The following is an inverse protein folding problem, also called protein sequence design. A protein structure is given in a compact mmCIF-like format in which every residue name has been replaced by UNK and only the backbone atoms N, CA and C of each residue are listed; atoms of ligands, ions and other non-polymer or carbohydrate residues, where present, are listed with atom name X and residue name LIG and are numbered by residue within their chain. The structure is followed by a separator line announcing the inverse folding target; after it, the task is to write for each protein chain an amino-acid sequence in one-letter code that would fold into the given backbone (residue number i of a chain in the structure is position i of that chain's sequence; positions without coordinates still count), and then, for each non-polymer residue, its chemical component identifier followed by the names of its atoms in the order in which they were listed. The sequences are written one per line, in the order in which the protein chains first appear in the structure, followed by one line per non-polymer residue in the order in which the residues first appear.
data_IF_165516569388
#
_entry.id   IF_165516569388
#
_cell.length_a   1.000
_cell.length_b   1.000
_cell.length_c   1.000
_cell.angle_alpha   90.00
_cell.angle_beta   90.00
_cell.angle_gamma   90.00
#
_symmetry.space_group_name_H-M   'P 1'
#
loop_
_entity.id
_entity.type
_entity.pdbx_description
1 polymer ?
#
# COMPACT_ATOMS: atom_id res chain seq x y z
N UNK A 1 -32.69 26.66 -21.16
CA UNK A 1 -30.99 27.22 -20.61
C UNK A 1 -31.15 27.79 -19.55
N UNK A 2 -31.33 28.89 -18.73
CA UNK A 2 -31.27 29.58 -18.14
C UNK A 2 -31.14 28.46 -16.29
N UNK A 3 -32.54 27.95 -16.37
CA UNK A 3 -32.67 27.22 -15.16
C UNK A 3 -31.50 25.81 -15.17
N UNK A 4 -31.31 25.40 -16.19
CA UNK A 4 -30.08 24.25 -15.68
C UNK A 4 -29.28 24.52 -15.74
N UNK A 5 -28.49 25.31 -15.78
CA UNK A 5 -27.37 26.01 -14.87
C UNK A 5 -27.61 26.16 -13.48
N UNK A 6 -28.41 26.69 -13.22
CA UNK A 6 -29.03 26.61 -11.95
C UNK A 6 -29.05 25.41 -10.65
N UNK A 7 -29.99 24.54 -11.65
CA UNK A 7 -30.18 23.49 -11.41
C UNK A 7 -28.19 22.69 -10.80
N UNK A 8 -27.79 22.44 -11.59
CA UNK A 8 -26.58 22.15 -11.59
C UNK A 8 -25.87 23.12 -10.58
N UNK A 9 -25.72 24.44 -10.33
CA UNK A 9 -25.00 24.92 -9.84
C UNK A 9 -25.60 24.86 -8.11
N UNK A 10 -26.47 24.02 -7.83
CA UNK A 10 -27.37 23.78 -6.76
C UNK A 10 -26.58 22.00 -6.17
N UNK A 11 -26.43 21.53 -7.27
CA UNK A 11 -26.10 20.39 -6.91
C UNK A 11 -25.01 20.21 -6.74
N UNK A 12 -24.03 20.92 -7.38
CA UNK A 12 -22.55 21.18 -6.83
C UNK A 12 -22.58 22.03 -5.27
N UNK A 13 -23.03 22.14 -4.60
CA UNK A 13 -23.16 22.81 -3.49
C UNK A 13 -23.76 21.56 -2.21
N UNK A 14 -24.27 20.62 -2.70
CA UNK A 14 -24.58 19.02 -1.66
C UNK A 14 -23.36 17.88 -1.55
N UNK A 15 -22.48 18.62 -2.88
CA UNK A 15 -21.32 17.93 -2.74
C UNK A 15 -20.08 17.25 -1.81
N UNK A 16 -20.42 18.01 -0.74
CA UNK A 16 -19.59 18.27 0.41
C UNK A 16 -19.54 17.20 1.10
N UNK A 17 -18.24 16.97 1.92
CA UNK A 17 -17.58 15.53 2.45
C UNK A 17 -18.57 14.66 3.35
N UNK A 18 -18.69 13.44 2.88
CA UNK A 18 -19.34 12.45 3.76
C UNK A 18 -17.77 12.63 4.76
N UNK A 19 -18.11 12.13 5.92
CA UNK A 19 -17.51 12.30 7.09
C UNK A 19 -17.03 10.30 7.62
N UNK A 20 -16.24 9.77 7.08
CA UNK A 20 -16.30 8.31 6.97
C UNK A 20 -15.72 8.34 8.69
N UNK A 21 -17.05 7.23 9.45
CA UNK A 21 -16.60 7.04 10.59
C UNK A 21 -15.59 5.93 10.73
N UNK A 22 -14.87 5.51 11.87
CA UNK A 22 -14.17 4.85 12.35
C UNK A 22 -15.04 3.41 11.98
N UNK A 23 -14.24 2.07 11.38
CA UNK A 23 -15.11 1.20 11.30
C UNK A 23 -14.54 0.50 12.91
N UNK A 24 -16.06 -0.52 12.89
CA UNK A 24 -15.87 -1.32 14.32
C UNK A 24 -14.79 -2.04 14.71
N UNK A 25 -14.02 -2.34 13.93
CA UNK A 25 -12.86 -3.32 14.17
C UNK A 25 -11.44 -2.51 13.45
N UNK A 26 -11.15 -1.29 13.73
CA UNK A 26 -9.59 -0.34 13.21
C UNK A 26 -8.91 -1.02 13.47
N UNK A 27 -7.95 -1.45 12.23
CA UNK A 27 -6.52 -1.56 12.00
C UNK A 27 -5.95 -0.47 12.41
N UNK A 28 -4.73 -0.78 13.21
CA UNK A 28 -3.75 0.12 12.85
C UNK A 28 -2.75 0.40 11.87
N UNK A 29 -2.18 1.78 12.04
CA UNK A 29 -1.22 2.16 10.78
C UNK A 29 -0.45 1.25 10.48
N UNK A 30 0.27 0.32 11.54
CA UNK A 30 1.45 -0.48 11.01
C UNK A 30 0.64 -2.07 10.36
N UNK A 31 -0.86 -2.42 11.07
CA UNK A 31 -1.43 -3.00 10.41
C UNK A 31 -2.10 -3.24 8.90
N UNK A 32 -2.58 -1.76 8.55
CA UNK A 32 -2.99 -1.16 7.42
C UNK A 32 -1.52 -1.21 6.17
N UNK A 33 -0.18 -1.33 7.16
CA UNK A 33 0.97 -0.92 5.76
C UNK A 33 1.15 -2.95 5.72
N UNK A 34 0.74 -3.58 6.67
CA UNK A 34 0.93 -4.82 6.38
C UNK A 34 0.28 -5.43 5.13
N UNK A 35 -1.33 -4.93 5.40
CA UNK A 35 -2.23 -5.33 4.42
C UNK A 35 -1.87 -5.04 3.06
N UNK A 36 -1.70 -3.43 2.73
CA UNK A 36 -1.35 -3.33 1.51
C UNK A 36 0.06 -3.68 1.09
N UNK A 37 0.55 -4.02 1.74
CA UNK A 37 1.95 -4.83 1.38
C UNK A 37 1.94 -6.02 0.78
N UNK A 38 1.01 -7.00 1.61
CA UNK A 38 0.46 -8.28 0.99
C UNK A 38 -0.27 -8.16 -0.18
N UNK A 39 -1.00 -6.89 -0.34
CA UNK A 39 -2.05 -6.75 -1.41
C UNK A 39 -1.12 -6.44 -2.30
N UNK A 40 0.02 -5.66 -2.17
CA UNK A 40 0.71 -5.37 -3.11
C UNK A 40 1.54 -7.20 -4.04
N UNK A 41 2.18 -7.54 -3.02
CA UNK A 41 2.51 -9.14 -2.95
C UNK A 41 1.54 -9.79 -4.15
N UNK A 42 0.54 -10.26 -3.38
CA UNK A 42 -0.33 -10.91 -3.83
C UNK A 42 -1.28 -10.65 -5.77
N UNK A 43 -1.33 -9.22 -5.43
CA UNK A 43 -1.17 -8.58 -7.31
C UNK A 43 -0.22 -8.60 -8.11
N UNK A 44 0.95 -8.81 -7.56
CA UNK A 44 2.13 -9.01 -8.47
C UNK A 44 2.44 -10.45 -8.64
N UNK A 45 2.07 -11.42 -7.96
CA UNK A 45 2.05 -12.87 -7.99
C UNK A 45 0.87 -13.10 -9.04
N UNK A 46 -0.28 -12.77 -9.05
CA UNK A 46 -1.59 -12.83 -9.92
C UNK A 46 -1.24 -12.26 -11.05
N UNK A 47 -0.79 -11.43 -11.14
CA UNK A 47 0.04 -10.74 -12.64
C UNK A 47 0.61 -11.77 -13.24
N UNK A 48 1.75 -12.73 -12.85
CA UNK A 48 2.67 -13.75 -13.98
C UNK A 48 1.53 -14.59 -13.89
N UNK A 49 0.56 -15.28 -13.12
CA UNK A 49 -0.19 -16.49 -13.53
C UNK A 49 -1.45 -16.69 -13.26
N UNK A 50 -2.43 -15.54 -13.89
CA UNK A 50 -4.16 -14.84 -13.42
C UNK A 50 -4.38 -16.77 -13.31
N UNK A 51 -4.31 -17.76 -14.35
CA UNK A 51 -4.44 -18.86 -14.59
C UNK A 51 -4.71 -19.64 -13.12
N UNK A 52 -3.65 -19.78 -13.02
CA UNK A 52 -3.10 -20.85 -12.02
C UNK A 52 -4.12 -20.40 -10.64
N UNK A 53 -3.60 -19.20 -10.18
CA UNK A 53 -4.71 -18.10 -9.01
C UNK A 53 -6.04 -18.80 -8.96
N UNK A 54 -6.72 -18.26 -9.94
CA UNK A 54 -7.97 -18.71 -10.18
C UNK A 54 -8.81 -20.22 -10.29
N UNK A 55 -7.77 -20.95 -10.59
CA UNK A 55 -8.23 -22.28 -10.58
C UNK A 55 -8.01 -22.60 -9.60
N UNK A 56 -6.64 -22.42 -8.63
CA UNK A 56 -6.28 -22.91 -7.44
C UNK A 56 -7.34 -22.73 -6.48
N UNK A 57 -8.44 -21.66 -6.45
CA UNK A 57 -9.82 -21.65 -5.55
C UNK A 57 -8.93 -21.08 -4.59
N UNK A 58 -7.92 -20.41 -4.32
CA UNK A 58 -7.38 -19.56 -3.11
C UNK A 58 -7.77 -18.18 -3.89
N UNK A 59 -9.28 -17.56 -3.14
CA UNK A 59 -9.07 -16.25 -3.05
C UNK A 59 -8.29 -15.47 -2.28
N UNK A 60 -7.66 -14.75 -3.32
CA UNK A 60 -6.79 -13.46 -2.53
C UNK A 60 -6.82 -12.81 -1.39
N UNK A 61 -8.33 -12.35 -1.59
CA UNK A 61 -8.79 -11.86 -0.47
C UNK A 61 -9.89 -12.43 0.74
N UNK A 62 -9.79 -13.95 0.89
CA UNK A 62 -9.87 -14.93 1.68
C UNK A 62 -8.63 -15.20 2.74
N UNK A 63 -7.52 -14.91 2.02
CA UNK A 63 -5.94 -14.99 2.70
C UNK A 63 -6.28 -14.10 3.72
N UNK A 64 -6.41 -12.90 2.87
CA UNK A 64 -6.42 -11.24 3.45
C UNK A 64 -7.18 -11.38 4.88
N UNK A 65 -8.48 -11.53 5.21
CA UNK A 65 -9.51 -11.89 6.01
C UNK A 65 -8.90 -12.64 6.98
N UNK A 66 -8.75 -13.76 6.43
CA UNK A 66 -7.82 -14.91 8.01
C UNK A 66 -7.16 -14.21 8.85
N UNK A 67 -5.42 -13.64 7.92
CA UNK A 67 -4.63 -12.95 8.27
C UNK A 67 -4.73 -11.72 9.53
N UNK A 68 -5.78 -11.39 8.78
CA UNK A 68 -6.19 -9.95 9.48
C UNK A 68 -7.06 -10.16 10.56
N UNK A 69 -7.68 -10.99 10.43
CA UNK A 69 -9.09 -11.57 11.45
C UNK A 69 -10.28 -10.48 10.91
N UNK A 70 -10.55 -9.89 9.48
CA UNK A 70 -10.92 -9.14 9.34
C UNK A 70 -12.26 -9.49 8.03
N UNK A 71 -13.42 -9.16 8.33
CA UNK A 71 -14.29 -9.73 6.88
C UNK A 71 -13.77 -8.49 5.93
N UNK A 72 -14.76 -9.16 4.61
CA UNK A 72 -14.66 -8.27 3.79
C UNK A 72 -15.54 -6.70 4.09
N UNK A 73 -16.27 -6.55 4.92
CA UNK A 73 -17.08 -5.16 4.79
C UNK A 73 -16.08 -4.31 5.94
N UNK A 74 -15.41 -4.78 6.76
CA UNK A 74 -14.30 -4.33 8.08
C UNK A 74 -13.26 -3.62 6.90
N UNK A 75 -12.92 -4.36 6.30
CA UNK A 75 -11.96 -4.28 5.15
C UNK A 75 -11.65 -2.80 4.60
N UNK A 76 -12.82 -3.35 3.83
CA UNK A 76 -13.46 -2.05 2.93
C UNK A 76 -13.60 -0.91 4.13
N UNK A 77 -14.41 -0.42 4.94
CA UNK A 77 -14.26 0.01 5.79
C UNK A 77 -13.11 0.67 6.31
N UNK A 78 -11.96 0.34 6.60
CA UNK A 78 -10.71 0.02 6.96
C UNK A 78 -9.88 0.97 5.85
N UNK A 79 -10.33 0.55 4.80
CA UNK A 79 -9.29 1.20 3.60
C UNK A 79 -10.06 2.05 3.07
N UNK A 80 -11.34 2.54 3.14
CA UNK A 80 -12.24 3.85 3.21
C UNK A 80 -11.97 5.05 4.55
N UNK A 81 -11.76 4.50 5.94
CA UNK A 81 -11.51 5.32 6.78
C UNK A 81 -9.77 5.91 7.07
N UNK A 82 -8.91 5.36 6.07
CA UNK A 82 -7.66 5.77 5.79
C UNK A 82 -7.82 6.17 4.25
N UNK A 83 -8.34 5.74 3.67
CA UNK A 83 -8.67 6.95 2.18
C UNK A 83 -9.34 8.14 2.63
N UNK A 84 -9.49 8.60 3.50
CA UNK A 84 -10.48 9.82 4.24
C UNK A 84 -9.31 10.85 4.29
N UNK A 85 -8.36 10.39 4.88
CA UNK A 85 -7.06 11.59 5.64
C UNK A 85 -6.16 11.06 4.25
N UNK A 86 -5.96 12.18 3.64
CA UNK A 86 -4.68 11.82 2.51
C UNK A 86 -3.29 12.22 3.00
N UNK A 87 -2.89 12.53 4.72
CA UNK A 87 -1.78 12.62 4.69
C UNK A 87 -1.70 11.12 5.22
N UNK A 88 -2.44 10.88 6.20
CA UNK A 88 -2.67 9.26 6.90
C UNK A 88 -2.40 8.12 5.81
N UNK A 89 -2.85 8.26 4.34
CA UNK A 89 -2.74 7.26 3.46
C UNK A 89 -1.57 7.47 2.21
N UNK A 90 -1.19 8.41 2.35
CA UNK A 90 0.16 8.89 1.80
C UNK A 90 1.20 8.07 2.82
N UNK A 91 1.41 8.34 4.05
CA UNK A 91 2.49 8.13 4.64
C UNK A 91 2.15 6.59 5.03
N UNK A 92 0.58 5.47 5.08
CA UNK A 92 1.05 4.25 5.07
C UNK A 92 1.67 3.67 3.54
N UNK A 93 0.85 3.87 2.58
CA UNK A 93 1.46 3.75 1.11
C UNK A 93 3.24 3.75 1.35
N UNK A 94 3.99 5.17 1.14
CA UNK A 94 5.04 5.35 1.28
C UNK A 94 6.20 4.19 2.48
N UNK A 95 5.48 3.74 3.46
CA UNK A 95 5.76 2.77 4.08
C UNK A 95 6.08 1.61 3.63
N UNK A 96 4.91 1.08 3.00
CA UNK A 96 4.86 -0.16 2.00
C UNK A 96 5.96 0.04 0.95
N UNK A 97 5.88 1.14 0.28
CA UNK A 97 7.01 1.36 -0.87
C UNK A 97 8.63 0.94 -0.26
N UNK A 98 8.81 1.62 0.95
CA UNK A 98 10.00 1.84 1.45
C UNK A 98 10.08 0.63 1.42
N UNK A 99 9.45 -0.20 1.67
CA UNK A 99 9.70 -1.95 2.61
C UNK A 99 10.08 -2.96 1.66
N UNK A 100 9.22 -2.54 0.08
CA UNK A 100 9.22 -3.47 -0.28
C UNK A 100 10.78 -2.82 -1.30
N UNK A 101 11.18 -1.56 -1.39
CA UNK A 101 12.42 -1.09 -2.23
C UNK A 101 13.67 -1.85 -1.61
N UNK A 102 13.78 -1.54 -0.25
CA UNK A 102 14.30 -2.25 1.00
C UNK A 102 14.57 -3.92 0.93
N UNK A 103 13.48 -4.82 1.04
CA UNK A 103 13.66 -6.05 0.35
C UNK A 103 14.13 -6.41 -0.89
N UNK A 104 13.25 -5.47 -2.11
CA UNK A 104 14.58 -5.91 -3.43
C UNK A 104 16.12 -5.62 -3.95
N UNK A 105 16.19 -4.47 -2.81
CA UNK A 105 17.45 -4.35 -3.04
C UNK A 105 18.20 -5.26 -1.91
N UNK A 106 17.33 -5.93 -0.86
CA UNK A 106 18.44 -7.19 0.05
C UNK A 106 18.02 -8.43 -1.20
N UNK A 107 17.89 -8.66 -1.92
CA UNK A 107 17.85 -9.65 -2.51
C UNK A 107 18.64 -9.66 -4.00
N UNK A 108 18.94 -7.88 -4.46
CA UNK A 108 19.40 -7.89 -5.45
C UNK A 108 21.33 -8.35 -5.01
N UNK A 109 21.39 -7.70 -3.98
CA UNK A 109 22.66 -8.22 -2.89
C UNK A 109 23.09 -9.53 -2.48
N UNK A 110 22.17 -10.30 -2.39
CA UNK A 110 21.91 -11.83 -2.51
C UNK A 110 22.22 -12.75 -3.49
N UNK A 111 21.57 -12.06 -4.69
CA UNK A 111 21.58 -12.76 -5.88
C UNK A 111 22.93 -12.26 -7.22
N UNK A 112 24.17 -11.25 -6.38
CA UNK A 112 25.15 -10.85 -7.10
C UNK A 112 26.11 -11.79 -6.02
N UNK A 113 27.68 -12.23 -6.70
CA UNK A 113 28.36 -12.78 -6.36
C UNK A 113 28.94 -11.46 -5.08
N UNK A 114 29.80 -11.95 -4.47
CA UNK A 114 30.93 -11.22 -3.44
C UNK A 114 32.06 -10.37 -4.23
N UNK A 115 31.14 -9.13 -4.70
CA UNK A 115 32.28 -8.22 -5.49
C UNK A 115 33.60 -7.55 -4.51
N UNK A 116 34.77 -7.70 -4.85
CA UNK A 116 35.85 -6.81 -4.06
C UNK A 116 35.50 -5.87 -3.63
N UNK A 117 35.49 -5.23 -2.74
CA UNK A 117 35.49 -3.71 -2.35
C UNK A 117 35.25 -2.71 -3.32
N UNK A 118 34.14 -2.14 -3.40
CA UNK A 118 33.70 -1.02 -4.37
C UNK A 118 34.32 0.29 -3.55
N UNK A 119 35.11 1.34 -4.36
CA UNK A 119 36.14 2.06 -4.19
C UNK A 119 35.36 3.11 -3.14
N UNK A 120 34.80 3.30 -2.97
CA UNK A 120 33.49 4.15 -2.11
C UNK A 120 33.89 4.07 -0.16
N UNK A 121 34.66 2.89 0.20
CA UNK A 121 35.41 2.98 1.32
C UNK A 121 36.83 3.47 1.54
N UNK A 122 37.38 4.62 0.83
CA UNK A 122 38.04 5.54 1.66
C UNK A 122 37.30 6.60 2.12
N UNK A 123 37.47 6.80 3.52
CA UNK A 123 37.67 7.55 4.52
C UNK A 123 38.92 7.68 5.10
N UNK A 124 39.75 8.58 5.72
CA UNK A 124 39.71 10.12 5.19
C UNK A 124 41.09 10.38 4.89
N UNK A 125 41.27 11.46 4.05
CA UNK A 125 42.33 12.14 3.75
C UNK A 125 43.25 12.46 5.13
N UNK A 126 43.89 11.57 5.93
CA UNK A 126 44.34 12.32 6.86
C UNK A 126 45.69 11.54 7.17
N UNK A 127 46.62 11.48 6.14
CA UNK A 127 48.01 10.71 6.32
C UNK A 127 49.29 11.74 5.82
N UNK A 128 50.16 12.50 6.53
CA UNK A 128 51.09 13.38 6.38
C UNK A 128 51.63 13.57 4.78
N UNK A 129 51.86 14.60 5.01
CA UNK A 129 52.76 15.97 4.93
C UNK A 129 52.65 17.09 4.33
#
# INVERSE_FOLDING_TARGET
MKYCYLNILFLCLIACSQVVTPPKKLLSEEEMEAVFYDLALLNAAKSIDATFYEQSGILTSTMLYKKYGVDSLQLAENISYYSSDPQKCNKILSAVSMRLNKEDSLLQKQLTPPQPPSPQEELPSDTLK
#
